data_IF_443421799813
#
_entry.id   IF_443421799813
#
_cell.length_a   1.000
_cell.length_b   1.000
_cell.length_c   1.000
_cell.angle_alpha   90.00
_cell.angle_beta   90.00
_cell.angle_gamma   90.00
#
_symmetry.space_group_name_H-M   'P 1'
#
loop_
_entity.id
_entity.type
_entity.pdbx_description
1 polymer ?
#
# COMPACT_ATOMS: atom_id res chain seq x y z
N UNK A 1 -18.75 14.06 -54.79
CA UNK A 1 -19.39 13.39 -56.30
C UNK A 1 -18.41 13.11 -56.65
N UNK A 2 -17.77 12.07 -57.26
CA UNK A 2 -18.97 10.76 -57.62
C UNK A 2 -18.88 9.53 -56.49
N UNK A 3 -20.21 9.26 -56.17
CA UNK A 3 -21.27 8.16 -56.83
C UNK A 3 -20.48 6.44 -56.96
N UNK A 4 -21.62 5.72 -55.88
CA UNK A 4 -21.52 3.96 -55.94
C UNK A 4 -21.43 3.66 -57.16
N UNK A 5 -21.31 2.18 -57.01
CA UNK A 5 -22.02 1.33 -57.80
C UNK A 5 -21.82 0.00 -57.22
N UNK A 6 -22.71 -0.61 -56.95
CA UNK A 6 -22.78 -1.79 -56.59
C UNK A 6 -23.43 -3.06 -57.65
N UNK A 7 -22.52 -4.26 -58.09
CA UNK A 7 -23.37 -5.18 -58.77
C UNK A 7 -24.24 -6.06 -57.16
N UNK A 8 -25.45 -6.96 -58.01
CA UNK A 8 -26.56 -7.54 -58.08
C UNK A 8 -26.42 -8.91 -57.91
N UNK A 9 -26.88 -9.87 -56.60
CA UNK A 9 -27.03 -11.19 -56.88
C UNK A 9 -28.02 -12.01 -58.00
N UNK A 10 -27.80 -12.92 -58.47
CA UNK A 10 -28.58 -13.73 -58.99
C UNK A 10 -28.78 -15.57 -58.69
N UNK A 11 -29.64 -16.17 -58.68
CA UNK A 11 -29.65 -17.08 -58.03
C UNK A 11 -29.79 -18.77 -58.72
N UNK A 12 -30.35 -19.73 -57.78
CA UNK A 12 -30.64 -20.90 -58.15
C UNK A 12 -29.93 -22.06 -59.04
N UNK A 13 -29.85 -23.60 -58.67
CA UNK A 13 -30.28 -24.67 -59.22
C UNK A 13 -29.69 -25.46 -57.64
N UNK A 14 -31.44 -25.54 -57.58
CA UNK A 14 -31.56 -27.14 -57.04
C UNK A 14 -31.57 -28.66 -57.51
N UNK A 15 -30.76 -29.77 -56.94
CA UNK A 15 -30.84 -30.93 -57.12
C UNK A 15 -31.39 -31.94 -56.37
N UNK A 16 -32.24 -32.40 -55.98
CA UNK A 16 -33.03 -33.38 -55.62
C UNK A 16 -32.15 -34.88 -54.91
N UNK A 17 -32.18 -35.40 -53.86
CA UNK A 17 -32.38 -36.40 -53.35
C UNK A 17 -32.01 -37.93 -53.90
N UNK A 18 -31.03 -38.74 -52.62
CA UNK A 18 -31.69 -39.72 -52.23
C UNK A 18 -30.62 -40.33 -51.06
N UNK A 19 -31.55 -40.96 -50.15
CA UNK A 19 -30.88 -41.40 -48.54
C UNK A 19 -30.05 -42.54 -48.55
N UNK A 20 -29.05 -43.02 -47.41
CA UNK A 20 -29.21 -44.46 -47.39
C UNK A 20 -28.61 -43.70 -45.70
N UNK A 21 -28.99 -45.01 -45.15
CA UNK A 21 -29.31 -45.09 -43.40
C UNK A 21 -28.01 -45.65 -42.98
N UNK A 22 -28.07 -45.80 -41.74
CA UNK A 22 -27.05 -46.25 -40.66
C UNK A 22 -25.58 -45.67 -40.43
N UNK A 23 -25.62 -45.55 -39.04
CA UNK A 23 -24.27 -45.21 -38.19
C UNK A 23 -24.62 -44.53 -37.31
N UNK A 24 -25.38 -45.19 -36.52
CA UNK A 24 -25.58 -44.52 -34.73
C UNK A 24 -24.01 -44.38 -34.12
N UNK A 25 -23.40 -43.28 -34.07
CA UNK A 25 -21.91 -43.33 -33.27
C UNK A 25 -22.58 -42.24 -32.20
N UNK A 26 -22.93 -42.43 -30.93
CA UNK A 26 -23.09 -41.53 -29.63
C UNK A 26 -21.46 -41.18 -29.22
N UNK A 27 -21.42 -39.76 -29.88
CA UNK A 27 -19.85 -39.28 -29.64
C UNK A 27 -20.78 -38.24 -27.92
N UNK A 28 -19.86 -39.42 -26.85
CA UNK A 28 -19.93 -38.52 -25.61
C UNK A 28 -19.33 -37.28 -25.82
N UNK A 29 -19.34 -36.19 -25.97
CA UNK A 29 -18.62 -34.90 -25.92
C UNK A 29 -18.63 -34.72 -24.19
N UNK A 30 -17.40 -34.92 -23.77
CA UNK A 30 -16.97 -34.95 -22.79
C UNK A 30 -16.80 -33.77 -22.12
N UNK A 31 -17.94 -32.80 -21.98
CA UNK A 31 -18.05 -31.18 -20.58
C UNK A 31 -16.87 -31.18 -20.40
N UNK A 32 -15.61 -31.35 -20.70
CA UNK A 32 -14.25 -30.80 -19.88
C UNK A 32 -14.68 -29.17 -19.50
N UNK A 33 -15.40 -29.53 -18.19
CA UNK A 33 -14.99 -27.98 -17.72
C UNK A 33 -13.94 -27.48 -17.09
N UNK A 34 -13.49 -26.44 -17.92
CA UNK A 34 -12.12 -25.83 -17.52
C UNK A 34 -12.97 -25.33 -15.99
N UNK A 35 -12.41 -26.09 -15.02
CA UNK A 35 -12.58 -25.08 -13.85
C UNK A 35 -11.34 -24.27 -13.74
N UNK A 36 -11.47 -23.21 -14.11
CA UNK A 36 -10.63 -22.18 -14.22
C UNK A 36 -10.47 -22.04 -12.07
N UNK A 37 -9.14 -22.18 -12.16
CA UNK A 37 -9.41 -22.08 -10.60
C UNK A 37 -9.09 -20.78 -10.46
N UNK A 38 -10.28 -19.90 -9.59
CA UNK A 38 -10.10 -19.01 -9.55
C UNK A 38 -9.48 -18.41 -8.17
N UNK A 39 -8.37 -18.49 -8.43
CA UNK A 39 -7.93 -17.78 -7.20
C UNK A 39 -8.60 -17.11 -6.09
N UNK A 40 -8.93 -17.84 -4.78
CA UNK A 40 -9.34 -17.12 -3.96
C UNK A 40 -8.91 -15.20 -3.64
N UNK A 41 -10.11 -14.78 -3.90
CA UNK A 41 -9.63 -12.81 -3.69
C UNK A 41 -8.55 -12.97 -2.26
N UNK A 42 -7.60 -12.14 -2.08
CA UNK A 42 -6.61 -11.82 -0.54
C UNK A 42 -7.49 -10.55 -0.33
N UNK A 43 -8.48 -10.87 0.37
CA UNK A 43 -9.02 -9.91 1.68
C UNK A 43 -8.60 -10.01 2.82
N UNK A 44 -8.47 -8.79 3.49
CA UNK A 44 -8.41 -8.98 4.61
C UNK A 44 -8.26 -7.51 5.26
N UNK A 45 -8.58 -7.25 6.95
CA UNK A 45 -8.84 -6.14 7.44
C UNK A 45 -7.90 -6.16 8.72
N UNK A 46 -7.20 -5.19 8.82
CA UNK A 46 -6.29 -4.88 10.41
C UNK A 46 -6.81 -3.70 11.04
N UNK A 47 -6.78 -3.70 12.55
CA UNK A 47 -7.37 -3.34 13.03
C UNK A 47 -6.12 -3.37 14.47
N UNK A 48 -4.78 -1.77 14.05
CA UNK A 48 -3.92 -1.94 14.83
C UNK A 48 -3.67 -0.67 15.82
N UNK A 49 -3.41 -0.39 17.51
CA UNK A 49 -2.97 0.46 18.21
C UNK A 49 -1.41 0.30 18.40
N UNK A 50 -0.88 1.82 18.34
CA UNK A 50 0.36 1.62 18.17
C UNK A 50 1.08 2.22 19.59
N UNK A 51 2.05 2.40 20.51
CA UNK A 51 2.57 3.27 21.13
C UNK A 51 4.21 3.67 20.79
N UNK A 52 4.10 4.86 20.67
CA UNK A 52 5.36 5.44 20.06
C UNK A 52 6.14 6.11 21.73
N UNK A 53 7.53 5.56 21.48
CA UNK A 53 8.23 6.30 23.00
C UNK A 53 9.54 6.64 22.41
N UNK A 54 10.42 7.59 22.94
CA UNK A 54 12.06 7.71 23.36
C UNK A 54 12.14 7.19 24.17
N UNK A 55 13.87 6.51 24.34
CA UNK A 55 14.26 6.27 25.68
C UNK A 55 13.18 5.34 26.44
N UNK A 56 12.69 4.55 26.35
CA UNK A 56 11.18 3.61 26.57
C UNK A 56 9.90 4.73 27.58
N UNK A 57 10.04 5.88 27.08
CA UNK A 57 8.80 6.98 28.09
C UNK A 57 8.14 7.05 26.79
N UNK A 58 6.78 6.88 27.02
CA UNK A 58 5.68 6.78 25.77
C UNK A 58 5.57 8.13 25.63
N UNK A 59 5.36 8.64 24.61
CA UNK A 59 5.39 9.83 23.83
C UNK A 59 4.14 10.30 23.09
N UNK A 60 3.62 9.04 22.40
CA UNK A 60 2.37 8.82 21.77
C UNK A 60 1.95 7.93 21.63
N UNK A 61 0.55 7.68 20.91
CA UNK A 61 -0.18 6.67 20.73
C UNK A 61 -0.86 6.80 19.93
N UNK A 62 -1.30 5.76 18.78
CA UNK A 62 -2.16 6.01 17.58
C UNK A 62 -2.74 4.74 16.84
N UNK A 63 -3.95 4.85 15.97
CA UNK A 63 -4.24 3.60 15.45
C UNK A 63 -3.78 3.80 13.78
N UNK A 64 -4.49 2.54 13.46
CA UNK A 64 -4.37 2.36 12.03
C UNK A 64 -5.22 0.68 11.38
N UNK A 65 -6.03 1.57 10.60
CA UNK A 65 -7.35 0.22 10.01
C UNK A 65 -6.83 -0.06 8.82
N UNK A 66 -6.61 -0.47 8.10
CA UNK A 66 -6.66 -1.04 6.67
C UNK A 66 -7.64 -2.36 6.34
N UNK A 67 -8.01 -1.93 5.25
CA UNK A 67 -9.09 -3.08 4.34
C UNK A 67 -7.95 -2.95 3.23
N UNK A 68 -7.97 -4.68 2.70
CA UNK A 68 -7.73 -5.11 1.39
C UNK A 68 -8.71 -5.87 0.79
N UNK A 69 -9.14 -5.79 -0.24
CA UNK A 69 -9.90 -6.19 -1.05
C UNK A 69 -9.35 -6.82 -2.39
N UNK A 70 -10.24 -7.76 -3.19
CA UNK A 70 -9.20 -7.95 -4.71
C UNK A 70 -8.47 -6.73 -5.46
N UNK A 71 -9.68 -6.11 -5.29
CA UNK A 71 -9.74 -5.10 -6.51
C UNK A 71 -9.23 -3.28 -6.39
N UNK A 72 -9.45 -3.02 -4.67
CA UNK A 72 -8.85 -2.13 -4.42
C UNK A 72 -8.81 -2.01 -2.55
N UNK A 73 -7.98 -1.11 -1.82
CA UNK A 73 -7.56 -1.09 -0.40
C UNK A 73 -7.84 0.60 0.40
N UNK A 74 -8.40 0.89 1.31
CA UNK A 74 -8.29 1.53 2.37
C UNK A 74 -7.27 1.56 3.50
N UNK A 75 -6.75 2.33 3.74
CA UNK A 75 -6.02 2.34 5.01
C UNK A 75 -6.38 4.19 5.82
N UNK A 76 -6.68 4.17 6.91
CA UNK A 76 -6.86 5.53 7.70
C UNK A 76 -5.78 5.35 9.16
N UNK A 77 -5.63 6.38 9.60
CA UNK A 77 -4.61 6.50 10.58
C UNK A 77 -4.79 7.40 11.62
N UNK A 78 -4.96 7.57 12.57
CA UNK A 78 -5.12 8.46 13.49
C UNK A 78 -3.93 8.58 14.91
N UNK A 79 -3.52 9.94 15.84
CA UNK A 79 -2.50 9.59 16.50
C UNK A 79 -2.54 10.69 17.10
N UNK A 80 -1.57 10.46 18.77
CA UNK A 80 -1.70 11.95 19.17
C UNK A 80 -0.77 11.77 20.55
N UNK A 81 0.31 13.09 20.58
CA UNK A 81 0.86 12.88 21.53
C UNK A 81 0.37 12.66 22.95
N UNK A 82 1.42 12.28 24.17
CA UNK A 82 0.12 11.79 25.19
C UNK A 82 1.46 12.12 26.14
N UNK A 83 1.28 11.76 28.12
CA UNK A 83 2.13 12.16 28.83
C UNK A 83 2.50 13.40 28.73
N UNK A 84 4.23 13.36 29.38
CA UNK A 84 4.19 14.63 29.46
C UNK A 84 4.67 15.95 28.14
N UNK A 85 4.93 15.25 27.16
CA UNK A 85 4.87 15.70 25.60
C UNK A 85 3.45 16.46 25.52
N UNK A 86 2.18 15.78 25.94
CA UNK A 86 1.28 16.94 25.58
C UNK A 86 1.32 17.96 26.19
N UNK A 87 1.59 18.57 26.94
CA UNK A 87 1.71 19.95 27.67
C UNK A 87 2.30 20.68 26.74
N UNK A 88 3.34 20.14 26.37
CA UNK A 88 3.87 20.92 25.41
C UNK A 88 3.81 21.17 24.06
N UNK A 89 3.32 19.86 23.21
CA UNK A 89 3.30 19.75 22.06
C UNK A 89 1.58 19.64 21.37
N UNK A 90 0.82 19.07 21.92
CA UNK A 90 -0.63 18.54 22.40
C UNK A 90 -0.81 18.14 20.51
N UNK A 91 -0.14 17.29 19.81
CA UNK A 91 -0.03 16.97 18.64
C UNK A 91 -1.13 16.08 18.55
N UNK A 92 -1.48 16.24 17.15
CA UNK A 92 -2.80 15.31 16.98
C UNK A 92 -2.70 14.85 15.30
N UNK A 93 -2.64 13.88 14.50
CA UNK A 93 -3.02 13.58 13.35
C UNK A 93 -3.90 12.68 12.91
N UNK A 94 -4.15 12.73 11.82
CA UNK A 94 -5.06 11.76 10.66
C UNK A 94 -4.33 11.76 9.19
N UNK A 95 -4.47 10.66 8.68
CA UNK A 95 -4.22 10.13 7.35
C UNK A 95 -5.34 9.10 6.99
N UNK A 96 -5.05 9.26 5.63
CA UNK A 96 -6.13 8.47 4.86
C UNK A 96 -5.25 8.11 3.57
N UNK A 97 -5.36 6.81 3.05
CA UNK A 97 -5.02 6.67 1.52
C UNK A 97 -5.92 5.58 1.17
N UNK A 98 -6.18 5.79 -0.44
CA UNK A 98 -7.26 4.17 -0.72
C UNK A 98 -6.29 4.40 -2.58
N UNK A 99 -6.48 3.13 -2.74
CA UNK A 99 -5.95 3.14 -4.14
C UNK A 99 -6.40 1.66 -4.21
N UNK A 100 -6.26 1.34 -6.01
CA UNK A 100 -6.46 -0.33 -6.31
C UNK A 100 -5.26 -1.36 -5.87
N UNK A 101 -6.02 -2.48 -6.45
CA UNK A 101 -5.07 -3.80 -5.99
C UNK A 101 -4.81 -4.13 -7.62
N UNK A 102 -3.76 -3.93 -8.43
CA UNK A 102 -3.60 -4.15 -10.09
C UNK A 102 -2.42 -5.35 -9.77
N UNK A 103 -2.49 -6.43 -10.60
CA UNK A 103 -1.76 -7.60 -10.51
C UNK A 103 -1.35 -7.98 -8.87
N UNK A 104 -1.91 -7.35 -8.31
CA UNK A 104 -1.56 -7.64 -6.44
C UNK A 104 -0.85 -6.65 -5.70
N UNK A 105 -0.87 -5.54 -6.69
CA UNK A 105 0.19 -4.67 -5.99
C UNK A 105 -0.59 -3.40 -5.58
N UNK A 106 -0.27 -2.90 -4.43
CA UNK A 106 -0.87 -1.26 -3.87
C UNK A 106 -0.87 -0.56 -5.34
N UNK A 107 -1.74 0.18 -6.15
CA UNK A 107 -1.48 1.42 -6.59
C UNK A 107 -2.42 2.48 -5.98
N UNK A 108 -1.81 3.46 -5.64
CA UNK A 108 -2.28 4.73 -4.93
C UNK A 108 -3.25 5.27 -5.91
N UNK A 109 -4.20 5.89 -5.56
CA UNK A 109 -4.90 6.99 -5.51
C UNK A 109 -5.44 8.23 -4.82
N UNK A 110 -5.22 7.66 -3.96
CA UNK A 110 -5.36 9.14 -3.15
C UNK A 110 -4.35 9.02 -1.88
N UNK A 111 -3.88 9.60 -1.11
CA UNK A 111 -3.57 10.02 0.19
C UNK A 111 -3.94 11.90 0.84
N UNK A 112 -4.23 11.82 2.19
CA UNK A 112 -4.28 13.06 2.78
C UNK A 112 -3.69 12.84 4.18
N UNK A 113 -3.41 13.80 5.01
CA UNK A 113 -2.67 13.93 6.09
C UNK A 113 -2.84 15.42 6.65
N UNK A 114 -3.76 15.76 8.14
CA UNK A 114 -4.06 16.46 8.62
C UNK A 114 -3.00 16.49 10.20
N UNK A 115 -2.25 17.42 10.23
CA UNK A 115 -1.69 17.28 11.59
C UNK A 115 -1.51 18.82 12.25
N UNK A 116 -2.22 18.71 13.69
CA UNK A 116 -2.58 19.49 14.34
C UNK A 116 -1.64 19.46 15.53
N UNK A 117 -1.11 20.85 15.59
CA UNK A 117 -0.33 21.43 16.95
C UNK A 117 -0.53 22.67 17.72
N UNK A 118 -0.91 23.03 17.97
CA UNK A 118 -1.11 23.78 19.34
C UNK A 118 -2.52 24.74 18.24
N UNK A 119 -2.25 26.02 17.41
CA UNK A 119 -2.90 26.57 16.58
C UNK A 119 -2.81 26.77 15.49
N UNK A 120 -1.89 25.73 15.35
CA UNK A 120 -1.24 25.32 13.86
C UNK A 120 -1.49 24.15 13.00
N UNK A 121 -2.14 23.80 11.94
CA UNK A 121 -2.46 23.03 11.19
C UNK A 121 -2.00 22.82 9.70
N UNK A 122 -1.29 21.30 9.42
CA UNK A 122 -0.46 21.34 8.56
C UNK A 122 -1.49 20.35 7.99
N UNK A 123 -1.68 20.56 6.84
CA UNK A 123 -2.75 19.68 5.83
C UNK A 123 -1.72 19.02 4.22
N UNK A 124 -1.83 17.87 4.04
CA UNK A 124 -1.05 17.66 2.72
C UNK A 124 -2.59 16.82 2.03
N UNK A 125 -2.35 17.16 0.92
CA UNK A 125 -3.18 16.21 -0.31
C UNK A 125 -2.41 15.96 -1.47
N UNK A 126 -2.98 15.19 -2.04
CA UNK A 126 -2.14 14.12 -3.46
C UNK A 126 -3.14 13.24 -3.69
N UNK A 127 -3.02 13.79 -4.82
CA UNK A 127 -3.92 12.45 -6.14
C UNK A 127 -3.06 11.77 -6.80
N UNK A 128 -3.29 10.69 -7.16
CA UNK A 128 -2.07 10.12 -8.22
C UNK A 128 -3.18 9.21 -9.01
N UNK A 129 -2.54 9.10 -10.40
CA UNK A 129 -3.14 7.73 -11.50
C UNK A 129 -2.33 7.24 -11.71
N UNK A 130 -2.05 5.72 -11.75
CA UNK A 130 -0.55 4.57 -11.73
C UNK A 130 0.38 5.38 -11.39
N UNK A 131 0.33 5.70 -10.27
CA UNK A 131 1.96 5.75 -9.86
C UNK A 131 2.24 7.62 -9.82
N UNK A 132 1.19 8.19 -10.89
CA UNK A 132 1.82 9.15 -10.91
C UNK A 132 0.76 10.72 -10.40
N UNK A 133 1.53 11.64 -9.51
CA UNK A 133 1.00 12.54 -8.87
C UNK A 133 -0.06 13.36 -10.26
N UNK A 134 -1.18 13.29 -9.91
CA UNK A 134 -1.95 14.44 -11.37
C UNK A 134 -2.80 15.61 -10.09
N UNK A 135 -2.32 15.87 -8.83
CA UNK A 135 -2.75 16.99 -8.24
C UNK A 135 -2.09 16.79 -6.84
N UNK A 136 -1.48 18.28 -6.40
CA UNK A 136 -1.20 17.67 -4.46
C UNK A 136 -1.34 19.29 -4.04
N UNK A 137 -1.86 19.63 -2.83
CA UNK A 137 -1.63 20.52 -2.42
C UNK A 137 -1.21 20.64 -0.87
N UNK A 138 -0.26 21.44 -0.25
CA UNK A 138 0.28 21.36 1.20
C UNK A 138 -0.09 22.50 1.60
N UNK A 139 -0.43 22.96 3.15
CA UNK A 139 -1.20 23.50 3.60
C UNK A 139 -0.22 23.94 5.06
N UNK A 140 0.22 24.28 5.22
CA UNK A 140 0.91 26.00 5.28
C UNK A 140 2.22 25.62 3.97
N UNK A 141 2.08 26.86 2.98
CA UNK A 141 2.87 26.48 1.96
C UNK A 141 4.69 26.00 2.10
N UNK A 142 5.57 25.61 1.78
CA UNK A 142 7.07 25.28 2.58
C UNK A 142 7.40 26.86 2.56
N UNK A 143 8.59 27.31 3.69
CA UNK A 143 8.45 28.26 3.40
C UNK A 143 9.88 28.37 3.00
N UNK A 144 9.90 29.54 2.09
CA UNK A 144 11.78 30.17 2.08
C UNK A 144 12.70 29.16 2.16
N UNK A 145 13.38 28.81 1.57
CA UNK A 145 14.71 27.86 1.59
C UNK A 145 16.00 28.02 0.06
N UNK A 146 17.28 28.90 0.34
CA UNK A 146 17.91 29.03 -0.67
C UNK A 146 18.31 27.79 -1.13
N UNK A 147 18.66 26.91 -0.47
CA UNK A 147 19.63 25.31 -0.81
C UNK A 147 18.55 24.70 -0.86
N UNK A 148 17.21 25.08 -0.91
CA UNK A 148 16.28 23.73 -1.33
C UNK A 148 16.50 22.95 -2.51
N UNK A 149 16.65 21.86 -2.83
CA UNK A 149 16.58 21.04 -3.73
C UNK A 149 15.05 21.24 -4.35
N UNK A 150 14.79 21.75 -5.49
CA UNK A 150 13.49 21.59 -6.32
C UNK A 150 12.54 20.19 -6.30
N UNK A 151 11.06 20.11 -6.53
CA UNK A 151 10.70 18.81 -6.81
C UNK A 151 10.40 19.38 -8.61
N UNK A 152 10.73 18.11 -9.39
CA UNK A 152 10.69 18.87 -10.80
C UNK A 152 9.23 17.10 -11.24
N UNK A 153 8.53 17.54 -12.21
CA UNK A 153 7.77 16.80 -13.01
C UNK A 153 8.44 15.49 -12.68
N UNK A 154 9.45 14.70 -12.86
CA UNK A 154 9.92 13.63 -12.46
C UNK A 154 9.98 13.24 -11.65
N UNK A 155 10.07 14.00 -10.89
CA UNK A 155 10.43 13.42 -9.24
C UNK A 155 8.60 13.08 -8.41
N UNK A 156 7.94 13.12 -9.37
CA UNK A 156 6.38 13.27 -9.26
C UNK A 156 6.08 11.81 -10.26
N UNK A 157 6.43 11.05 -10.40
CA UNK A 157 6.66 10.02 -11.58
C UNK A 157 6.52 8.69 -11.17
N UNK A 158 5.96 7.49 -10.86
CA UNK A 158 6.61 6.05 -10.62
C UNK A 158 6.58 6.17 -8.97
N UNK A 159 5.72 6.67 -8.07
CA UNK A 159 5.93 7.12 -6.46
C UNK A 159 4.61 6.38 -6.00
N UNK A 160 5.23 6.46 -4.37
CA UNK A 160 3.71 5.96 -3.55
C UNK A 160 3.46 7.00 -2.82
N UNK A 161 2.56 7.11 -2.36
CA UNK A 161 1.97 8.04 -1.02
C UNK A 161 2.99 7.26 0.07
N UNK A 162 3.03 8.38 1.26
CA UNK A 162 3.71 7.49 3.03
C UNK A 162 2.73 6.27 3.18
N UNK A 163 1.59 6.46 3.07
CA UNK A 163 0.86 5.53 3.75
C UNK A 163 0.45 4.17 2.96
N UNK A 164 0.16 4.19 1.47
CA UNK A 164 0.28 3.45 0.78
C UNK A 164 1.60 2.67 0.66
N UNK A 165 2.72 3.12 0.82
CA UNK A 165 4.24 3.19 1.13
C UNK A 165 4.27 1.99 1.97
N UNK A 166 4.15 1.83 2.70
CA UNK A 166 3.40 1.01 4.02
C UNK A 166 3.35 -0.33 3.91
N UNK A 167 2.45 -0.92 2.97
CA UNK A 167 1.98 -1.99 2.66
C UNK A 167 2.90 -2.59 1.33
N UNK A 168 3.46 -3.49 2.25
CA UNK A 168 4.51 -4.59 1.93
C UNK A 168 3.63 -5.51 1.37
N UNK A 169 3.71 -5.75 -0.08
CA UNK A 169 2.98 -6.77 -0.55
C UNK A 169 4.04 -7.67 -1.36
N UNK A 170 4.25 -9.08 -1.03
CA UNK A 170 5.06 -9.97 -0.91
C UNK A 170 4.86 -10.87 -2.21
N UNK A 171 5.65 -11.00 -3.15
CA UNK A 171 5.41 -11.66 -4.48
C UNK A 171 5.21 -13.53 -4.12
N UNK A 172 4.92 -13.70 -5.37
CA UNK A 172 5.19 -15.48 -4.90
C UNK A 172 3.94 -16.40 -4.50
N UNK A 173 4.18 -17.59 -4.23
CA UNK A 173 2.69 -18.56 -3.54
C UNK A 173 3.61 -18.66 -1.88
N UNK A 174 4.75 -19.05 -1.84
CA UNK A 174 5.44 -19.31 0.08
C UNK A 174 4.74 -18.56 0.49
N UNK A 175 5.41 -18.80 2.09
CA UNK A 175 5.07 -17.90 3.29
C UNK A 175 5.50 -16.27 3.12
N UNK A 176 4.73 -15.25 3.19
CA UNK A 176 4.91 -13.61 2.67
C UNK A 176 5.67 -13.12 4.10
N UNK A 177 6.02 -14.07 5.20
CA UNK A 177 6.78 -14.09 6.25
C UNK A 177 7.87 -14.06 6.08
N UNK A 178 8.78 -13.86 4.87
CA UNK A 178 10.02 -14.76 5.01
C UNK A 178 10.98 -13.36 4.57
N UNK A 179 12.27 -13.89 4.25
CA UNK A 179 13.31 -12.63 3.92
C UNK A 179 13.29 -11.63 2.62
N UNK A 180 12.64 -12.43 1.89
CA UNK A 180 12.25 -11.74 0.66
C UNK A 180 11.22 -10.92 0.96
N UNK A 181 10.69 -10.55 1.73
CA UNK A 181 9.70 -9.42 2.30
C UNK A 181 10.66 -8.04 2.57
N UNK A 182 11.77 -8.29 2.76
CA UNK A 182 12.42 -6.82 2.83
C UNK A 182 13.45 -6.84 2.09
N UNK A 183 13.62 -7.41 0.59
CA UNK A 183 14.22 -6.75 -0.20
C UNK A 183 12.98 -5.94 -1.04
N UNK A 184 13.19 -4.46 -0.70
CA UNK A 184 12.23 -3.49 -1.20
C UNK A 184 13.03 -2.28 -1.32
N UNK A 185 12.68 -1.58 -2.71
CA UNK A 185 13.15 -0.22 -2.80
C UNK A 185 11.91 0.86 -3.28
N UNK A 186 11.29 1.53 -3.05
CA UNK A 186 10.18 2.17 -2.79
C UNK A 186 10.43 3.78 -2.96
N UNK A 187 10.18 4.20 -4.33
CA UNK A 187 9.89 5.63 -4.33
C UNK A 187 8.86 6.67 -3.53
N UNK A 188 8.80 7.23 -3.29
CA UNK A 188 7.53 8.15 -2.28
C UNK A 188 7.67 9.54 -2.07
N UNK A 189 6.44 10.08 -2.48
CA UNK A 189 6.61 11.29 -2.41
C UNK A 189 5.24 11.79 -1.51
N UNK A 190 5.40 12.97 -0.74
CA UNK A 190 4.99 13.11 0.82
C UNK A 190 3.98 14.02 0.79
N UNK A 191 4.38 14.87 -0.68
CA UNK A 191 3.85 16.28 -1.31
C UNK A 191 4.37 17.18 -0.94
N UNK A 192 6.21 17.01 -0.54
CA UNK A 192 6.71 18.24 0.20
C UNK A 192 8.34 17.43 -0.41
N UNK A 193 8.77 16.45 -0.07
CA UNK A 193 9.76 15.95 -0.50
C UNK A 193 9.39 14.15 -1.30
N UNK A 194 10.17 14.21 -2.18
CA UNK A 194 10.22 12.64 -2.69
C UNK A 194 11.78 12.14 -2.23
N UNK A 195 11.32 11.21 -1.70
CA UNK A 195 12.73 10.56 -1.33
C UNK A 195 12.29 8.78 -1.97
N UNK A 196 13.81 7.99 -2.05
CA UNK A 196 13.17 6.14 -1.92
C UNK A 196 13.42 6.29 -0.41
N UNK A 197 12.63 4.78 -0.15
CA UNK A 197 13.22 4.33 0.95
C UNK A 197 14.06 2.53 0.30
N UNK A 198 14.68 2.02 0.73
CA UNK A 198 15.00 1.03 0.90
C UNK A 198 15.36 0.04 1.95
N UNK A 199 14.91 -1.57 1.76
CA UNK A 199 15.57 -2.14 2.75
C UNK A 199 15.91 -3.45 2.39
N UNK A 200 16.57 -4.21 3.37
CA UNK A 200 17.26 -5.14 3.57
C UNK A 200 17.05 -5.95 4.33
N UNK A 201 17.41 -7.83 4.45
CA UNK A 201 16.85 -8.85 5.16
C UNK A 201 17.55 -8.27 6.39
N UNK A 202 17.79 -8.58 7.59
CA UNK A 202 18.00 -8.60 8.63
C UNK A 202 18.08 -9.79 9.70
N UNK A 203 16.81 -10.46 10.03
CA UNK A 203 16.87 -11.56 11.34
C UNK A 203 15.19 -11.72 10.81
N UNK A 204 14.63 -13.37 11.50
CA UNK A 204 13.67 -13.10 11.63
C UNK A 204 13.13 -13.34 13.42
N UNK A 205 12.16 -13.02 13.50
CA UNK A 205 11.62 -12.56 14.87
C UNK A 205 10.49 -13.09 15.02
N UNK A 206 10.31 -13.38 16.70
CA UNK A 206 8.85 -13.69 17.21
C UNK A 206 7.85 -12.71 17.71
N UNK A 207 7.12 -12.05 17.38
CA UNK A 207 6.61 -11.17 18.40
C UNK A 207 5.16 -11.47 18.51
N UNK A 208 4.84 -10.63 20.33
CA UNK A 208 3.45 -10.87 20.33
C UNK A 208 2.80 -9.48 21.09
N UNK A 209 1.76 -9.26 20.98
CA UNK A 209 0.50 -7.85 20.87
C UNK A 209 0.02 -8.24 21.92
N UNK A 210 -0.35 -7.41 22.85
CA UNK A 210 -1.37 -7.34 24.10
C UNK A 210 -2.51 -8.26 23.36
N UNK A 211 -2.96 -7.81 22.31
CA UNK A 211 -4.36 -8.05 21.66
C UNK A 211 -4.00 -8.81 20.33
N UNK A 212 -4.10 -9.66 19.58
CA UNK A 212 -4.77 -9.95 18.36
C UNK A 212 -3.14 -10.83 18.25
N UNK A 213 -1.79 -10.47 16.61
CA UNK A 213 -1.20 -10.99 16.40
C UNK A 213 0.02 -11.34 17.62
N UNK A 214 0.20 -12.71 17.40
CA UNK A 214 1.61 -13.44 17.94
C UNK A 214 1.99 -14.65 16.84
N UNK A 215 3.33 -14.06 16.19
CA UNK A 215 3.79 -15.11 15.35
C UNK A 215 5.42 -14.09 14.41
N UNK A 216 5.60 -15.21 13.91
CA UNK A 216 6.90 -14.52 13.07
C UNK A 216 6.62 -13.34 12.32
N UNK A 217 7.88 -12.20 12.48
CA UNK A 217 8.24 -11.09 11.47
C UNK A 217 9.48 -11.41 10.98
N UNK A 218 9.51 -10.70 9.70
CA UNK A 218 10.58 -10.64 9.05
C UNK A 218 11.20 -8.70 9.33
N UNK A 219 12.62 -8.82 10.03
CA UNK A 219 13.22 -7.66 10.89
C UNK A 219 14.34 -7.13 9.85
N UNK A 220 13.88 -5.63 9.30
CA UNK A 220 14.17 -5.47 7.55
C UNK A 220 15.40 -4.42 7.96
N UNK A 221 16.62 -3.60 7.70
CA UNK A 221 16.78 -2.25 8.03
C UNK A 221 16.47 -1.60 6.98
N UNK A 222 16.28 -0.07 7.19
CA UNK A 222 15.23 0.71 6.42
C UNK A 222 16.36 1.82 6.18
N UNK A 223 16.54 1.99 5.11
CA UNK A 223 17.50 3.18 4.52
C UNK A 223 16.69 3.90 3.90
N UNK A 224 17.06 5.66 3.97
CA UNK A 224 16.53 6.76 3.65
C UNK A 224 17.56 7.92 2.21
N UNK A 225 16.83 7.71 1.86
CA UNK A 225 17.79 8.62 0.42
C UNK A 225 16.83 9.80 0.24
N UNK A 226 16.87 11.04 0.31
CA UNK A 226 16.14 12.49 0.12
C UNK A 226 16.71 12.48 -1.62
N UNK A 227 15.70 12.60 -2.50
CA UNK A 227 15.80 13.36 -3.96
C UNK A 227 15.82 14.68 -4.38
N UNK A 228 14.25 15.37 -3.87
CA UNK A 228 14.00 16.40 -4.17
C UNK A 228 12.98 16.90 -2.99
N UNK A 229 13.07 18.06 -3.13
CA UNK A 229 12.37 18.79 -1.74
C UNK A 229 12.56 19.46 -1.02
N UNK A 230 13.80 18.35 -0.27
CA UNK A 230 14.48 18.80 0.87
C UNK A 230 15.94 20.06 1.20
N UNK A 231 16.13 20.18 2.33
CA UNK A 231 17.12 21.32 2.33
C UNK A 231 18.30 20.40 3.05
N UNK A 232 19.30 20.48 2.20
CA UNK A 232 20.52 19.78 2.22
C UNK A 232 21.15 20.10 3.83
N UNK A 233 21.19 21.30 3.54
CA UNK A 233 21.99 21.72 5.63
C UNK A 233 21.11 21.61 6.77
N UNK A 234 20.07 20.88 6.72
CA UNK A 234 19.06 20.55 7.88
C UNK A 234 20.04 19.39 8.19
N UNK A 235 20.21 19.65 9.85
CA UNK A 235 20.41 18.56 10.61
C UNK A 235 19.94 17.22 10.12
N UNK A 236 18.95 17.50 10.50
CA UNK A 236 17.53 16.27 10.54
C UNK A 236 18.04 15.36 9.38
N UNK A 237 18.43 16.04 8.44
CA UNK A 237 18.33 15.50 6.98
C UNK A 237 19.62 14.55 6.99
N UNK A 238 20.94 15.21 7.22
CA UNK A 238 22.03 15.10 7.40
C UNK A 238 22.12 13.35 8.04
N UNK A 239 21.29 13.44 9.53
CA UNK A 239 20.87 12.49 10.67
C UNK A 239 20.93 11.35 9.85
N UNK A 240 19.54 11.64 8.76
CA UNK A 240 18.64 10.55 8.27
C UNK A 240 19.28 9.84 7.33
N UNK A 241 20.33 10.62 6.52
CA UNK A 241 21.29 10.03 5.63
C UNK A 241 22.31 8.81 6.20
N UNK A 242 22.74 9.15 6.54
CA UNK A 242 23.66 9.05 7.50
C UNK A 242 23.00 7.51 8.51
N UNK A 243 21.51 7.45 8.84
CA UNK A 243 21.37 6.54 9.60
C UNK A 243 21.27 4.71 9.32
N UNK A 244 21.68 3.79 9.79
CA UNK A 244 21.81 2.45 9.51
C UNK A 244 21.42 1.16 10.21
N UNK A 245 20.61 1.95 11.33
CA UNK A 245 20.41 0.85 12.60
C UNK A 245 18.55 1.11 12.78
N UNK A 246 18.03 1.96 11.78
CA UNK A 246 16.51 1.88 11.44
C UNK A 246 16.30 0.81 10.89
N UNK A 247 15.40 0.31 12.36
CA UNK A 247 14.52 -1.31 11.54
C UNK A 247 13.52 -1.49 11.37
N UNK A 248 12.45 -2.20 11.05
CA UNK A 248 10.81 -2.41 10.88
C UNK A 248 10.75 -3.71 10.87
N UNK A 249 9.80 -4.40 11.87
CA UNK A 249 9.31 -5.72 12.06
C UNK A 249 8.16 -5.82 11.46
N UNK A 250 7.97 -6.45 10.04
CA UNK A 250 6.94 -6.19 9.04
C UNK A 250 5.83 -7.99 9.50
N UNK A 251 4.49 -7.46 10.07
CA UNK A 251 3.64 -8.79 10.65
C UNK A 251 2.48 -8.84 9.22
N UNK A 252 1.89 -9.70 9.08
CA UNK A 252 0.89 -10.45 8.05
C UNK A 252 -0.48 -9.52 8.03
N UNK A 253 -1.40 -9.00 7.28
CA UNK A 253 -2.64 -9.08 7.66
C UNK A 253 -2.96 -10.35 7.07
N UNK A 254 -4.03 -10.79 8.25
CA UNK A 254 -4.65 -12.18 7.54
C UNK A 254 -4.90 -12.16 6.06
N UNK A 255 -5.39 -13.72 6.11
CA UNK A 255 -6.08 -13.66 4.09
C UNK A 255 -5.30 -13.12 2.86
N UNK A 256 -4.28 -11.64 3.34
CA UNK A 256 -3.37 -11.45 2.29
C UNK A 256 -1.94 -11.80 1.99
N UNK A 257 -1.59 -11.35 1.20
CA UNK A 257 0.14 -11.46 1.65
C UNK A 257 0.66 -9.96 1.32
N UNK A 258 0.04 -9.22 2.13
CA UNK A 258 0.76 -7.83 3.03
C UNK A 258 0.99 -7.97 3.81
N UNK A 259 2.45 -7.37 4.04
CA UNK A 259 3.05 -7.07 5.39
C UNK A 259 2.87 -5.51 5.71
N UNK A 260 2.61 -5.16 6.86
CA UNK A 260 2.70 -4.07 7.34
C UNK A 260 3.53 -3.64 8.49
N UNK A 261 4.58 -2.73 8.94
CA UNK A 261 4.84 -2.30 10.65
C UNK A 261 4.17 -2.68 11.62
N UNK A 262 4.61 -3.79 12.14
CA UNK A 262 4.26 -4.05 13.65
C UNK A 262 4.79 -3.46 14.74
N UNK A 263 6.27 -2.65 14.25
CA UNK A 263 7.42 -2.25 14.98
C UNK A 263 8.33 -1.59 14.09
N UNK A 264 8.34 -0.44 14.74
CA UNK A 264 9.84 0.33 14.06
C UNK A 264 10.33 0.76 15.07
N UNK A 265 11.85 0.51 14.94
CA UNK A 265 13.16 1.73 15.66
C UNK A 265 14.04 2.22 15.43
N UNK A 266 14.16 3.06 15.62
CA UNK A 266 15.35 4.26 14.97
C UNK A 266 16.28 4.56 16.44
N UNK A 267 17.20 4.67 16.28
CA UNK A 267 18.61 5.49 17.31
C UNK A 267 17.07 7.26 17.17
N UNK A 268 17.49 7.50 18.42
CA UNK A 268 17.80 9.18 18.18
C UNK A 268 18.56 9.94 19.19
N UNK A 269 18.58 11.47 19.14
CA UNK A 269 19.90 11.91 19.80
C UNK A 269 19.11 11.56 21.87
N UNK A 270 17.57 11.60 21.69
CA UNK A 270 17.62 11.64 23.19
C UNK A 270 17.40 9.66 23.74
N UNK A 271 17.94 9.21 22.66
CA UNK A 271 17.75 7.61 23.09
C UNK A 271 17.07 6.54 21.93
N UNK A 272 16.85 5.63 22.02
CA UNK A 272 16.00 4.45 21.21
C UNK A 272 14.48 5.44 20.78
N UNK A 273 13.91 5.56 20.13
CA UNK A 273 12.73 5.96 19.23
C UNK A 273 12.13 4.19 18.72
N UNK A 274 11.08 4.34 19.19
CA UNK A 274 10.29 3.23 19.40
C UNK A 274 8.74 3.04 18.83
N UNK A 275 8.37 2.73 17.75
CA UNK A 275 6.54 2.68 17.31
C UNK A 275 6.12 1.31 17.53
N UNK A 276 5.30 0.66 18.16
CA UNK A 276 5.11 -0.29 18.38
C UNK A 276 3.65 -0.55 18.38
N UNK A 277 3.04 -2.10 18.11
CA UNK A 277 1.70 -2.54 18.20
C UNK A 277 1.70 -3.13 19.30
N UNK A 278 0.79 -2.49 20.18
CA UNK A 278 0.42 -3.02 21.50
C UNK A 278 -1.12 -3.72 21.03
N UNK A 279 -2.01 -3.83 19.96
CA UNK A 279 -2.87 -4.11 19.51
C UNK A 279 -2.94 -4.27 18.41
N UNK A 280 -2.94 -5.75 17.24
CA UNK A 280 -3.01 -5.81 15.98
C UNK A 280 -3.91 -7.42 15.50
N UNK A 281 -4.87 -6.47 15.31
CA UNK A 281 -6.02 -7.15 15.06
C UNK A 281 -6.06 -7.33 13.71
N UNK A 282 -5.78 -9.01 13.02
CA UNK A 282 -5.96 -9.22 11.85
C UNK A 282 -7.00 -9.95 11.06
N UNK A 283 -7.77 -10.11 10.52
CA UNK A 283 -9.11 -11.02 10.03
C UNK A 283 -8.87 -10.97 8.92
N UNK A 284 -8.97 -12.38 8.02
CA UNK A 284 -9.40 -12.55 6.71
C UNK A 284 -10.51 -12.55 7.08
N UNK A 285 -11.34 -11.89 5.91
CA UNK A 285 -12.49 -11.34 4.76
C UNK A 285 -13.21 -12.86 3.89
N UNK A 286 -14.33 -13.29 3.91
CA UNK A 286 -14.65 -14.24 3.15
C UNK A 286 -15.10 -13.08 2.01
N UNK A 287 -14.88 -13.55 0.62
CA UNK A 287 -14.98 -13.06 -0.63
C UNK A 287 -16.62 -12.67 -0.86
N UNK A 288 -17.21 -11.34 -0.71
CA UNK A 288 -18.30 -11.07 -1.13
C UNK A 288 -18.68 -11.41 -2.51
N UNK A 289 -19.54 -12.55 -3.10
CA UNK A 289 -19.99 -12.61 -4.12
C UNK A 289 -21.09 -11.39 -4.53
N UNK A 290 -21.17 -10.23 -5.23
CA UNK A 290 -22.29 -10.03 -5.67
C UNK A 290 -23.66 -10.67 -5.76
N UNK A 291 -24.54 -10.96 -5.22
CA UNK A 291 -25.70 -11.94 -5.44
C UNK A 291 -26.05 -11.18 -6.90
N UNK A 292 -25.98 -12.20 -7.60
CA UNK A 292 -26.97 -11.66 -8.99
C UNK A 292 -28.15 -11.53 -8.94
N UNK A 293 -28.23 -10.06 -9.31
CA UNK A 293 -29.65 -9.49 -9.79
C UNK A 293 -30.35 -10.92 -10.49
N UNK A 294 -31.13 -11.49 -9.88
CA UNK A 294 -32.12 -11.90 -10.68
C UNK A 294 -33.49 -10.93 -11.14
N UNK A 295 -33.10 -11.29 -12.59
CA UNK A 295 -33.98 -10.42 -13.38
C UNK A 295 -35.20 -11.43 -13.65
#
# INVERSE_FOLDING_TARGET
>A
MPAAVFPKANPFRAHRATPVAFGLLTLLAAAGGDAACRQAGAQGRLEAEYTASIAGIPIGRGNWVIEISDDQYTAAASGTTTGVIRFFTGARGTGAAHGSISSGQPVPASYGATITYGKKVDDVRIALTAGNVTDYSVEPPLPPAPDRIPVTDADRRGVFDPMTSMLNRVSGTGDPVSPEACNRKVAVFDGRVRYDLHSDFKRMETVKADRGYAGPVAVCGVYFTPISGYVPSRPAIKYLIELRDAEVWLAPIAGTRVLVPFRFSMPTPLGPGLLEATEFVSVSQPVQHPLAKTQ
#
